data_IF_751489460040
#
_entry.id   IF_751489460040
#
_cell.length_a   1.000
_cell.length_b   1.000
_cell.length_c   1.000
_cell.angle_alpha   90.00
_cell.angle_beta   90.00
_cell.angle_gamma   90.00
#
_symmetry.space_group_name_H-M   'P 1'
#
loop_
_entity.id
_entity.type
_entity.pdbx_description
1 polymer ?
#
# COMPACT_ATOMS: atom_id res chain seq x y z
N UNK A 1 -0.09 -9.22 3.75
CA UNK A 1 -0.86 -7.79 4.47
C UNK A 1 -1.87 -7.26 2.91
N UNK A 2 -3.06 -7.40 3.00
CA UNK A 2 -3.47 -7.38 1.73
C UNK A 2 -4.29 -6.06 2.04
N UNK A 3 -3.88 -5.22 1.49
CA UNK A 3 -4.31 -3.17 1.61
C UNK A 3 -5.85 -3.25 1.96
N UNK A 4 -6.60 -2.77 2.78
CA UNK A 4 -7.88 -2.18 2.67
C UNK A 4 -7.97 -1.86 1.34
N UNK A 5 -7.74 -1.18 0.39
CA UNK A 5 -8.04 -1.05 -0.88
C UNK A 5 -8.37 -1.95 -1.72
N UNK A 6 -8.10 -3.46 -2.11
CA UNK A 6 -7.35 -4.34 -2.24
C UNK A 6 -9.49 -4.93 -2.26
N UNK A 7 -10.11 -4.93 -1.23
CA UNK A 7 -11.41 -5.51 -0.85
C UNK A 7 -11.86 -4.51 -1.23
N UNK A 8 -11.88 -3.27 -1.99
CA UNK A 8 -13.30 -2.39 -2.46
C UNK A 8 -14.35 -2.84 -3.45
N UNK A 9 -13.15 -3.11 -4.76
CA UNK A 9 -14.20 -3.78 -6.14
C UNK A 9 -14.55 -4.85 -5.56
N UNK A 10 -14.59 -6.05 -4.87
CA UNK A 10 -14.96 -6.87 -4.16
C UNK A 10 -16.36 -6.80 -3.64
N UNK A 11 -16.47 -5.87 -2.75
CA UNK A 11 -17.48 -5.24 -2.38
C UNK A 11 -18.50 -4.82 -2.79
N UNK A 12 -17.56 -3.97 -4.09
CA UNK A 12 -18.63 -2.98 -4.84
C UNK A 12 -19.69 -4.14 -5.72
N UNK A 13 -18.69 -5.48 -6.57
CA UNK A 13 -19.84 -6.37 -6.84
C UNK A 13 -20.20 -7.21 -6.37
N UNK A 14 -20.25 -6.95 -4.86
CA UNK A 14 -21.22 -7.76 -4.24
C UNK A 14 -22.23 -7.05 -4.17
N UNK A 15 -22.72 -5.83 -4.57
CA UNK A 15 -24.20 -4.90 -4.69
C UNK A 15 -25.09 -5.71 -5.33
N UNK A 16 -26.26 -5.35 -5.05
CA UNK A 16 -27.14 -5.96 -6.38
C UNK A 16 -27.29 -4.48 -8.00
N UNK A 17 -26.43 -4.77 -7.99
CA UNK A 17 -26.17 -3.74 -9.08
C UNK A 17 -26.93 -4.13 -10.49
N UNK A 18 -27.61 -5.51 -10.41
CA UNK A 18 -27.99 -6.33 -11.67
C UNK A 18 -29.43 -5.94 -11.63
N UNK A 19 -30.33 -5.43 -10.50
CA UNK A 19 -31.97 -4.67 -10.15
C UNK A 19 -31.58 -3.04 -10.26
N UNK A 20 -30.06 -2.36 -10.06
CA UNK A 20 -30.33 -1.50 -10.68
C UNK A 20 -30.69 -0.83 -11.63
N UNK A 21 -30.95 0.55 -11.55
CA UNK A 21 -31.31 1.97 -12.78
C UNK A 21 -29.56 2.11 -13.36
N UNK A 22 -29.75 2.06 -14.95
CA UNK A 22 -28.78 2.26 -15.44
C UNK A 22 -27.64 3.21 -15.00
N UNK A 23 -27.73 4.53 -13.84
CA UNK A 23 -26.81 5.21 -13.93
C UNK A 23 -25.78 4.46 -12.78
N UNK A 24 -26.45 4.09 -12.16
CA UNK A 24 -25.53 2.75 -10.67
C UNK A 24 -25.07 1.91 -11.67
N UNK A 25 -25.42 1.05 -12.72
CA UNK A 25 -24.64 0.22 -13.35
C UNK A 25 -22.97 1.03 -13.86
N UNK A 26 -23.72 2.23 -14.48
CA UNK A 26 -22.60 3.12 -14.97
C UNK A 26 -21.09 3.19 -14.31
N UNK A 27 -21.77 4.10 -13.21
CA UNK A 27 -21.22 4.02 -11.22
C UNK A 27 -20.43 2.61 -11.08
N UNK A 28 -20.75 1.31 -10.69
CA UNK A 28 -20.25 0.79 -10.35
C UNK A 28 -19.32 -0.10 -11.27
N UNK A 29 -19.54 0.49 -13.03
CA UNK A 29 -18.41 -0.15 -13.72
C UNK A 29 -17.20 0.75 -13.69
N UNK A 30 -17.37 2.76 -13.58
CA UNK A 30 -16.78 3.03 -13.59
C UNK A 30 -15.65 2.97 -12.39
N UNK A 31 -16.18 2.76 -10.94
CA UNK A 31 -15.54 2.38 -9.83
C UNK A 31 -14.95 0.90 -10.09
N UNK A 32 -15.50 -0.07 -10.09
CA UNK A 32 -14.40 -1.46 -10.45
C UNK A 32 -13.39 -1.14 -11.34
N UNK A 33 -13.52 0.21 -12.63
CA UNK A 33 -12.35 0.49 -13.15
C UNK A 33 -11.10 1.13 -12.23
N UNK A 34 -11.38 1.74 -11.79
CA UNK A 34 -10.67 2.72 -11.28
C UNK A 34 -10.38 1.84 -10.19
N UNK A 35 -10.83 0.77 -8.95
CA UNK A 35 -10.12 -0.04 -8.46
C UNK A 35 -9.50 -0.70 -8.51
N UNK A 36 -9.68 -1.10 -9.86
CA UNK A 36 -8.12 -2.29 -9.99
C UNK A 36 -6.90 -1.46 -10.05
N UNK A 37 -6.75 -0.13 -10.41
CA UNK A 37 -5.70 0.39 -9.77
C UNK A 37 -4.95 0.45 -8.37
N UNK A 38 -4.95 -0.35 -7.72
CA UNK A 38 -4.28 -0.35 -6.33
C UNK A 38 -3.50 0.77 -5.98
N UNK A 39 -3.45 1.66 -4.90
CA UNK A 39 -2.73 2.72 -4.73
C UNK A 39 -1.52 2.13 -3.99
N UNK A 40 -0.36 2.08 -5.06
CA UNK A 40 0.92 1.32 -4.79
C UNK A 40 1.55 2.82 -4.28
N UNK A 41 2.00 2.95 -2.92
CA UNK A 41 3.05 3.82 -2.54
C UNK A 41 4.41 3.18 -3.11
N UNK A 42 4.89 3.57 -4.34
CA UNK A 42 6.47 2.95 -4.50
C UNK A 42 7.45 3.87 -4.47
N UNK A 43 8.39 3.44 -3.68
CA UNK A 43 10.03 3.95 -2.88
C UNK A 43 10.78 3.94 -4.31
N UNK A 44 10.57 5.36 -4.65
CA UNK A 44 11.92 5.55 -5.72
C UNK A 44 11.30 5.71 -6.98
N UNK A 45 9.92 5.17 -7.50
CA UNK A 45 9.17 4.36 -8.54
C UNK A 45 10.26 3.04 -8.58
N UNK A 46 11.14 2.18 -7.67
CA UNK A 46 11.81 1.12 -8.07
C UNK A 46 10.95 0.08 -7.43
N UNK A 47 10.32 0.18 -6.27
CA UNK A 47 9.42 -0.97 -6.08
C UNK A 47 8.27 -0.61 -4.99
N UNK A 48 7.31 -1.59 -4.62
CA UNK A 48 5.88 -1.42 -3.78
C UNK A 48 6.58 -0.75 -2.60
N UNK A 49 6.62 0.09 -1.70
CA UNK A 49 6.29 -0.02 -0.28
C UNK A 49 5.20 -0.43 0.11
N UNK A 50 5.59 -1.68 1.17
CA UNK A 50 4.64 -2.62 2.02
C UNK A 50 5.14 -2.18 3.18
N UNK A 51 4.71 -2.68 4.62
CA UNK A 51 5.03 -2.19 6.12
C UNK A 51 6.12 -3.26 6.01
N UNK A 52 6.44 -4.30 5.67
CA UNK A 52 7.31 -5.13 5.71
C UNK A 52 8.93 -4.40 5.37
N UNK A 53 9.01 -3.70 3.96
CA UNK A 53 9.90 -2.50 3.41
C UNK A 53 10.16 -1.63 4.63
N UNK A 54 9.23 -0.98 4.89
CA UNK A 54 9.59 0.37 5.91
C UNK A 54 10.09 -0.25 6.74
N UNK A 55 9.75 -1.47 7.55
CA UNK A 55 10.42 -2.01 8.69
C UNK A 55 11.89 -2.60 8.32
N UNK A 56 12.18 -2.79 7.10
CA UNK A 56 13.51 -3.05 6.97
C UNK A 56 14.30 -1.70 6.79
N UNK A 57 13.73 -0.58 6.09
CA UNK A 57 14.56 0.30 6.22
C UNK A 57 14.68 0.80 7.33
N UNK A 58 13.86 1.16 8.57
CA UNK A 58 14.37 1.59 9.96
C UNK A 58 15.05 0.46 10.69
N UNK A 59 14.90 -1.02 10.27
CA UNK A 59 16.16 -1.45 11.08
C UNK A 59 17.17 -1.35 10.43
N UNK A 60 17.45 -0.92 9.30
CA UNK A 60 19.13 -0.96 8.77
C UNK A 60 19.27 0.68 9.00
N UNK A 61 18.81 1.68 8.94
CA UNK A 61 19.08 2.89 9.58
C UNK A 61 19.35 2.70 11.39
N UNK A 62 18.53 1.99 12.00
CA UNK A 62 19.13 1.99 13.21
C UNK A 62 20.36 1.09 13.49
N UNK A 63 20.94 -0.08 12.84
CA UNK A 63 22.01 -0.79 12.80
C UNK A 63 23.00 0.25 12.22
N UNK A 64 22.86 1.22 10.99
CA UNK A 64 23.75 2.06 10.45
C UNK A 64 24.31 3.14 11.82
N UNK A 65 23.01 3.31 12.44
CA UNK A 65 22.97 4.46 13.82
C UNK A 65 24.36 3.71 14.98
N UNK A 66 23.80 2.36 15.42
CA UNK A 66 24.33 1.69 16.19
C UNK A 66 26.00 1.44 15.70
N UNK A 67 26.56 1.40 14.60
CA UNK A 67 27.71 0.95 14.05
C UNK A 67 28.45 2.36 14.31
N UNK A 68 27.96 3.31 13.80
CA UNK A 68 28.05 4.93 14.29
C UNK A 68 28.83 5.31 15.35
N UNK A 69 27.24 4.77 16.10
CA UNK A 69 27.42 5.38 17.37
C UNK A 69 28.65 4.80 18.45
N UNK A 70 28.79 3.29 18.17
CA UNK A 70 29.77 2.34 18.29
C UNK A 70 31.14 2.99 18.62
N UNK A 71 31.70 3.64 17.38
CA UNK A 71 32.59 4.00 16.94
C UNK A 71 32.89 5.21 18.21
N UNK A 72 31.71 6.30 17.54
CA UNK A 72 31.77 7.33 18.64
C UNK A 72 31.86 7.38 20.25
N UNK A 73 31.32 5.77 20.69
CA UNK A 73 32.25 5.39 22.54
C UNK A 73 33.81 5.06 22.45
N UNK A 74 34.12 4.40 21.65
CA UNK A 74 35.85 4.09 20.96
C UNK A 74 36.61 5.15 21.20
N UNK A 75 36.36 6.49 20.87
CA UNK A 75 37.04 7.50 21.15
C UNK A 75 36.84 8.34 22.10
N UNK A 76 36.67 7.57 23.33
CA UNK A 76 36.33 8.27 24.41
C UNK A 76 37.01 7.51 25.73
#
# INVERSE_FOLDING_TARGET
>A
MESKSQKIPFCVYSLPWQDAPNHLKKDVCFFMSITQEYIILRVMNMFPLSVDTFAKILKSSFSYYTVLSSFKAEDN
#
